data_IF_953366809115
#
_entry.id   IF_953366809115
#
_cell.length_a   1.000
_cell.length_b   1.000
_cell.length_c   1.000
_cell.angle_alpha   90.00
_cell.angle_beta   90.00
_cell.angle_gamma   90.00
#
_symmetry.space_group_name_H-M   'P 1'
#
loop_
_entity.id
_entity.type
_entity.pdbx_description
1 polymer ?
#
# COMPACT_ATOMS: atom_id res chain seq x y z
N UNK A 1 -2.86 5.27 -3.81
CA UNK A 1 -2.94 5.40 -2.00
C UNK A 1 -1.96 5.41 -1.87
N UNK A 2 -1.60 5.95 -0.35
CA UNK A 2 -0.28 5.92 0.30
C UNK A 2 -0.51 4.88 1.40
N UNK A 3 0.96 4.92 2.15
CA UNK A 3 0.36 3.73 3.50
C UNK A 3 -0.59 4.06 4.69
N UNK A 4 -0.48 5.33 4.59
CA UNK A 4 -1.50 6.44 5.97
C UNK A 4 -2.76 5.84 5.57
N UNK A 5 -3.13 6.05 4.05
CA UNK A 5 -4.55 6.05 3.66
C UNK A 5 -5.26 4.95 4.09
N UNK A 6 -3.98 3.55 3.81
CA UNK A 6 -4.69 1.96 3.64
C UNK A 6 -4.55 1.65 5.80
N UNK A 7 -3.99 2.20 6.30
CA UNK A 7 -4.25 2.31 7.97
C UNK A 7 -5.59 2.68 7.79
N UNK A 8 -6.04 3.91 7.27
CA UNK A 8 -7.45 4.09 7.96
C UNK A 8 -8.27 3.51 7.20
N UNK A 9 -7.99 3.09 5.63
CA UNK A 9 -9.06 2.41 5.14
C UNK A 9 -9.60 0.74 6.00
N UNK A 10 -8.57 0.41 6.85
CA UNK A 10 -8.82 -0.72 7.60
C UNK A 10 -9.16 -0.58 8.81
N UNK A 11 -9.17 0.47 9.76
CA UNK A 11 -9.59 1.08 10.32
C UNK A 11 -8.46 0.81 11.87
N UNK A 12 -7.29 1.13 10.98
CA UNK A 12 -6.06 1.23 12.01
C UNK A 12 -5.38 2.98 11.66
N UNK A 13 -5.37 2.80 13.36
CA UNK A 13 -4.77 4.32 13.47
C UNK A 13 -3.46 4.60 13.03
N UNK A 14 -3.33 5.60 12.23
CA UNK A 14 -1.76 6.19 11.07
C UNK A 14 -0.84 5.99 12.09
N UNK A 15 -0.78 5.66 12.84
CA UNK A 15 0.88 6.08 14.12
C UNK A 15 2.00 5.69 12.76
N UNK A 16 3.45 5.97 13.28
CA UNK A 16 4.48 6.03 12.55
C UNK A 16 4.84 4.58 12.42
N UNK A 17 4.68 4.00 13.31
CA UNK A 17 4.63 2.43 13.70
C UNK A 17 3.92 1.63 12.19
N UNK A 18 2.09 1.37 12.52
CA UNK A 18 1.29 1.23 11.30
C UNK A 18 1.64 1.71 10.16
N UNK A 19 1.92 3.05 9.86
CA UNK A 19 2.33 3.45 8.53
C UNK A 19 3.72 2.54 7.75
N UNK A 20 4.58 2.41 8.26
CA UNK A 20 5.57 1.62 7.90
C UNK A 20 5.54 0.30 8.18
N UNK A 21 4.82 -0.40 8.88
CA UNK A 21 4.29 -1.42 8.89
C UNK A 21 3.35 -1.72 7.24
N UNK A 22 2.37 -0.96 7.19
CA UNK A 22 1.51 -0.72 6.01
C UNK A 22 2.46 -0.87 4.79
N UNK A 23 3.35 0.09 4.90
CA UNK A 23 4.26 -0.10 3.90
C UNK A 23 5.02 -1.17 3.56
N UNK A 24 5.56 -1.63 4.49
CA UNK A 24 6.16 -3.09 4.03
C UNK A 24 5.43 -4.31 3.25
N UNK A 25 3.91 -3.96 3.92
CA UNK A 25 3.15 -5.15 3.59
C UNK A 25 2.61 -4.73 1.82
N UNK A 26 2.67 -3.39 1.78
CA UNK A 26 2.50 -2.85 0.36
C UNK A 26 3.35 -3.11 -0.45
N UNK A 27 4.53 -2.32 -0.56
CA UNK A 27 6.03 -3.23 -0.79
C UNK A 27 6.42 -4.61 -1.43
N UNK A 28 5.82 -6.00 0.01
CA UNK A 28 5.22 -7.02 -0.81
C UNK A 28 4.40 -7.10 -1.73
N UNK A 29 3.15 -7.03 -1.57
CA UNK A 29 1.76 -6.93 -2.53
C UNK A 29 2.44 -6.11 -4.31
N UNK A 30 3.74 -5.66 -4.56
CA UNK A 30 4.08 -4.93 -5.23
C UNK A 30 4.79 -6.05 -5.75
N UNK A 31 5.87 -7.03 -5.53
CA UNK A 31 6.68 -8.17 -5.59
C UNK A 31 5.74 -9.32 -6.07
N UNK A 32 4.74 -9.53 -5.33
CA UNK A 32 3.60 -10.53 -6.22
C UNK A 32 2.73 -10.13 -7.28
N UNK A 33 2.80 -9.15 -7.81
CA UNK A 33 2.24 -8.12 -8.46
C UNK A 33 0.61 -8.23 -8.75
N UNK A 34 0.19 -8.07 -7.75
CA UNK A 34 -0.98 -7.27 -6.96
C UNK A 34 -1.06 -5.59 -6.96
N UNK A 35 0.22 -5.31 -6.85
CA UNK A 35 0.19 -3.77 -6.86
C UNK A 35 1.24 -3.44 -7.86
N UNK A 36 0.85 -2.01 -8.40
CA UNK A 36 2.09 -0.93 -8.82
C UNK A 36 2.64 -0.10 -7.52
N UNK A 37 4.10 0.10 -7.72
CA UNK A 37 4.32 1.37 -6.97
C UNK A 37 5.15 2.69 -8.04
N UNK A 38 4.12 3.61 -8.77
CA UNK A 38 4.90 4.15 -9.94
C UNK A 38 5.79 5.08 -9.90
N UNK A 39 5.35 5.74 -8.64
CA UNK A 39 6.16 6.78 -8.09
C UNK A 39 6.39 6.10 -6.03
N UNK A 40 7.58 6.53 -5.36
CA UNK A 40 8.20 6.47 -4.15
C UNK A 40 6.51 6.64 -3.25
N UNK A 41 5.82 5.80 -2.54
CA UNK A 41 4.83 5.65 -1.98
C UNK A 41 3.64 5.78 -2.38
N UNK A 42 3.13 5.81 -3.63
CA UNK A 42 2.03 5.65 -4.40
C UNK A 42 1.75 4.62 -4.43
N UNK A 43 0.75 4.09 -4.16
CA UNK A 43 0.54 2.43 -4.51
C UNK A 43 -0.61 2.09 -5.63
N UNK A 44 -1.05 1.24 -6.55
CA UNK A 44 -2.42 1.44 -7.46
C UNK A 44 -2.47 -0.35 -7.39
N UNK A 45 -3.76 -0.29 -7.77
CA UNK A 45 -3.77 -2.09 -8.18
C UNK A 45 -3.39 -2.14 -9.57
N UNK A 46 -2.90 -3.55 -9.98
CA UNK A 46 -2.35 -3.52 -11.17
C UNK A 46 -4.16 -3.86 -12.20
N UNK A 47 -4.56 -3.48 -13.28
CA UNK A 47 -5.22 -3.32 -14.17
C UNK A 47 -5.83 -4.48 -14.18
N UNK A 48 -7.03 -5.43 -13.93
CA UNK A 48 -7.35 -6.80 -14.41
C UNK A 48 -7.41 -6.20 -15.55
N UNK A 49 -6.51 -7.12 -16.89
CA UNK A 49 -7.05 -7.39 -17.95
C UNK A 49 -8.26 -7.78 -18.38
N UNK A 50 -9.36 -6.90 -18.69
CA UNK A 50 -10.89 -7.57 -19.26
C UNK A 50 -10.66 -7.87 -20.66
#
# INVERSE_FOLDING_TARGET
MRAKDVCLAVGVDPTPKHVEGARARLKRMVTRKILTEDEPGIFTLIPKRT
#
